data_IF_253215525409
#
_entry.id   IF_253215525409
#
_cell.length_a   1.000
_cell.length_b   1.000
_cell.length_c   1.000
_cell.angle_alpha   90.00
_cell.angle_beta   90.00
_cell.angle_gamma   90.00
#
_symmetry.space_group_name_H-M   'P 1'
#
loop_
_entity.id
_entity.type
_entity.pdbx_description
1 polymer ?
#
# COMPACT_ATOMS: atom_id res chain seq x y z
N UNK A 1 4.59 31.13 2.99
CA UNK A 1 4.42 29.76 3.75
C UNK A 1 4.62 28.64 2.15
N UNK A 2 4.67 27.73 2.69
CA UNK A 2 5.53 26.49 1.36
C UNK A 2 4.08 25.71 0.95
N UNK A 3 3.72 26.10 -0.27
CA UNK A 3 2.88 25.24 -0.81
C UNK A 3 2.51 23.39 -0.66
N UNK A 4 1.55 22.87 -0.32
CA UNK A 4 1.62 21.72 -0.06
C UNK A 4 1.15 21.07 -1.79
N UNK A 5 2.47 20.28 -2.04
CA UNK A 5 2.08 19.41 -3.33
C UNK A 5 2.36 18.09 -2.81
N UNK A 6 2.13 17.69 -1.99
CA UNK A 6 2.20 15.88 -2.01
C UNK A 6 1.12 16.01 -0.78
N UNK A 7 0.58 14.63 -1.01
CA UNK A 7 -0.40 14.27 0.30
C UNK A 7 -0.29 12.32 0.21
N UNK A 8 -0.45 12.07 1.70
CA UNK A 8 0.04 10.44 1.56
C UNK A 8 -1.43 10.09 2.02
N UNK A 9 -1.60 8.46 2.12
CA UNK A 9 -2.02 7.59 2.45
C UNK A 9 -1.68 6.22 3.24
N UNK A 10 -2.55 5.55 4.24
CA UNK A 10 -1.68 4.63 5.30
C UNK A 10 -2.71 3.72 5.08
N UNK A 11 -2.44 2.53 5.19
CA UNK A 11 -3.25 1.16 5.01
C UNK A 11 -2.48 0.65 6.57
N UNK A 12 -2.48 0.46 7.46
CA UNK A 12 -2.07 -0.12 8.94
C UNK A 12 -2.83 -1.75 9.15
N UNK A 13 -1.65 -2.34 9.21
CA UNK A 13 -2.15 -3.67 9.83
C UNK A 13 -3.08 -4.50 9.02
N UNK A 14 -2.57 -4.61 7.68
CA UNK A 14 -3.23 -4.86 6.65
C UNK A 14 -2.62 -6.30 6.33
N UNK A 15 -3.69 -7.50 6.72
CA UNK A 15 -2.66 -8.69 6.28
C UNK A 15 -2.11 -9.77 5.13
N UNK A 16 -1.50 -8.23 4.68
CA UNK A 16 -0.22 -9.04 3.45
C UNK A 16 0.89 -9.05 3.91
N UNK A 17 1.59 -10.04 3.29
CA UNK A 17 3.37 -10.31 2.96
C UNK A 17 4.00 -8.87 2.74
N UNK A 18 4.90 -8.16 3.75
CA UNK A 18 5.36 -6.84 3.44
C UNK A 18 6.39 -6.89 2.37
N UNK A 19 7.26 -8.42 1.86
CA UNK A 19 7.83 -8.77 0.83
C UNK A 19 7.14 -8.71 -0.88
N UNK A 20 5.57 -9.47 -0.68
CA UNK A 20 4.69 -9.08 -2.11
C UNK A 20 4.13 -8.04 -1.97
N UNK A 21 4.10 -7.03 -1.00
CA UNK A 21 3.44 -5.57 -0.59
C UNK A 21 5.05 -4.58 -1.66
N UNK A 22 6.03 -4.78 -1.39
CA UNK A 22 7.35 -4.40 -1.88
C UNK A 22 7.15 -4.64 -3.27
N UNK A 23 7.01 -5.82 -3.57
CA UNK A 23 6.98 -6.37 -5.34
C UNK A 23 6.52 -5.21 -6.02
N UNK A 24 4.92 -4.71 -5.66
CA UNK A 24 3.91 -4.19 -6.35
C UNK A 24 4.09 -2.79 -5.99
N UNK A 25 4.27 -2.42 -5.13
CA UNK A 25 5.01 -0.64 -4.45
C UNK A 25 6.18 -0.73 -5.40
N UNK A 26 7.11 -1.13 -5.96
CA UNK A 26 7.89 -1.20 -6.89
C UNK A 26 7.43 -0.93 -8.64
N UNK A 27 6.19 -1.87 -8.66
CA UNK A 27 6.03 -1.27 -9.49
C UNK A 27 5.30 0.34 -9.96
N UNK A 28 4.61 0.83 -9.17
CA UNK A 28 3.84 1.95 -9.31
C UNK A 28 4.73 3.28 -8.90
N UNK A 29 6.46 3.14 -8.32
CA UNK A 29 6.77 3.95 -7.59
C UNK A 29 7.27 4.96 -9.17
N UNK A 30 7.40 6.43 -8.82
CA UNK A 30 7.26 7.12 -10.01
C UNK A 30 6.05 7.25 -11.30
N UNK A 31 5.41 6.70 -11.07
CA UNK A 31 4.41 6.67 -12.06
C UNK A 31 3.48 8.11 -12.27
N UNK A 32 2.89 8.66 -13.13
CA UNK A 32 1.60 8.62 -12.82
C UNK A 32 0.48 8.46 -12.35
N UNK A 33 0.20 8.94 -11.65
CA UNK A 33 -1.80 8.20 -10.64
C UNK A 33 -2.20 7.05 -11.74
N UNK A 34 -2.34 7.88 -12.97
CA UNK A 34 -3.59 6.93 -14.08
C UNK A 34 -2.90 6.26 -14.61
N UNK A 35 -1.58 6.25 -14.73
CA UNK A 35 -0.95 4.98 -15.19
C UNK A 35 -0.65 3.93 -13.53
N UNK A 36 -0.02 4.59 -12.67
CA UNK A 36 0.00 3.39 -11.36
C UNK A 36 -1.14 2.80 -11.41
N UNK A 37 -2.51 3.29 -11.08
CA UNK A 37 -4.17 2.87 -11.30
C UNK A 37 -4.36 1.63 -12.46
N UNK A 38 -3.89 2.18 -13.42
CA UNK A 38 -4.10 0.62 -14.35
C UNK A 38 -2.92 -0.63 -14.11
N UNK A 39 -2.01 -0.19 -13.95
CA UNK A 39 -0.62 -1.31 -13.35
C UNK A 39 -1.83 -2.01 -12.42
N UNK A 40 -2.17 -1.60 -11.62
CA UNK A 40 -2.52 -2.45 -10.00
C UNK A 40 -3.82 -2.89 -10.47
N UNK A 41 -4.59 -2.54 -11.44
CA UNK A 41 -5.95 -3.04 -11.77
C UNK A 41 -5.45 -4.49 -12.57
N UNK A 42 -3.94 -4.77 -13.35
CA UNK A 42 -3.83 -5.72 -14.06
C UNK A 42 -3.19 -6.58 -13.24
N UNK A 43 -2.66 -6.22 -12.48
CA UNK A 43 -1.67 -7.00 -11.24
C UNK A 43 -2.81 -7.92 -10.29
N UNK A 44 -2.67 -9.38 -10.88
CA UNK A 44 -3.70 -10.34 -10.13
C UNK A 44 -3.23 -10.60 -9.15
N UNK A 45 -2.85 -10.07 -7.95
CA UNK A 45 -2.75 -10.43 -6.97
C UNK A 45 -3.39 -9.62 -5.26
N UNK A 46 -3.59 -10.24 -3.79
CA UNK A 46 -4.19 -9.15 -3.02
C UNK A 46 -3.72 -8.67 -3.07
N UNK A 47 -2.28 -7.88 -2.75
CA UNK A 47 -1.73 -7.01 -1.95
C UNK A 47 -1.71 -5.96 -3.12
N UNK A 48 -1.53 -5.92 -4.69
CA UNK A 48 -1.89 -4.83 -5.47
C UNK A 48 -4.07 -4.52 -5.31
N UNK A 49 -4.58 -4.90 -4.89
CA UNK A 49 -6.09 -4.70 -4.26
C UNK A 49 -5.53 -3.81 -3.23
N UNK A 50 -4.90 -3.77 -2.16
CA UNK A 50 -4.65 -2.97 -0.51
C UNK A 50 -3.89 -2.37 -1.42
N UNK A 51 -2.89 -2.00 -2.42
CA UNK A 51 -2.09 -0.92 -3.00
C UNK A 51 -3.03 0.29 -3.30
N UNK A 52 -4.14 -0.31 -3.84
CA UNK A 52 -4.66 0.32 -5.29
C UNK A 52 -5.85 0.98 -3.98
N UNK A 53 -6.34 0.24 -2.99
CA UNK A 53 -7.59 1.48 -2.16
C UNK A 53 -6.43 2.69 -1.67
N UNK A 54 -5.23 2.05 -1.08
CA UNK A 54 -4.06 3.22 -0.30
C UNK A 54 -3.89 4.43 -1.38
N UNK A 55 -3.63 4.18 -2.44
CA UNK A 55 -3.34 5.12 -3.87
C UNK A 55 -4.37 5.55 -3.87
N UNK A 56 -5.69 5.51 -4.50
CA UNK A 56 -6.95 5.98 -4.23
C UNK A 56 -7.29 7.11 -2.85
N UNK A 57 -7.11 6.52 -1.70
CA UNK A 57 -7.26 7.41 -0.49
C UNK A 57 -6.33 8.57 -0.56
N UNK A 58 -4.79 8.41 -1.29
CA UNK A 58 -3.56 9.65 -1.33
C UNK A 58 -4.64 10.46 -2.66
N UNK A 59 -4.48 9.97 -3.51
CA UNK A 59 -5.03 11.01 -4.60
C UNK A 59 -6.01 11.49 -4.22
N UNK A 60 -7.43 11.26 -2.87
CA UNK A 60 -8.09 11.79 -2.66
C UNK A 60 -7.74 12.88 -2.03
N UNK A 61 -7.26 12.46 -1.02
CA UNK A 61 -6.30 13.38 -0.24
C UNK A 61 -6.06 14.73 -0.65
N UNK A 62 -5.58 14.30 -1.63
CA UNK A 62 -4.74 15.34 -2.63
C UNK A 62 -5.56 16.27 -3.45
N UNK A 63 -6.86 15.37 -3.89
CA UNK A 63 -7.31 16.37 -4.24
C UNK A 63 -8.53 17.29 -3.45
N UNK A 64 -9.33 16.62 -2.54
CA UNK A 64 -9.89 17.27 -1.62
C UNK A 64 -9.36 18.07 -0.66
N UNK A 65 -8.26 17.76 0.36
CA UNK A 65 -7.70 18.34 1.10
C UNK A 65 -6.69 19.95 1.13
N UNK A 66 -6.07 19.69 -0.13
CA UNK A 66 -4.89 20.31 -0.91
C UNK A 66 -5.64 20.99 -1.80
N UNK A 67 -6.88 20.35 -2.34
CA UNK A 67 -7.01 21.15 -4.20
C UNK A 67 -5.87 20.89 -5.06
N UNK A 68 -5.00 19.38 -5.36
CA UNK A 68 -4.04 19.34 -6.12
C UNK A 68 -4.98 18.51 -7.71
N UNK A 69 -4.84 18.42 -8.63
CA UNK A 69 -5.05 18.36 -9.64
C UNK A 69 -4.58 16.60 -10.15
N UNK A 70 -5.52 16.20 -9.78
CA UNK A 70 -4.91 15.01 -9.97
C UNK A 70 -4.35 14.53 -11.79
N UNK A 71 -4.28 14.81 -12.63
CA UNK A 71 -3.91 14.94 -13.75
C UNK A 71 -2.46 15.22 -14.13
N UNK A 72 -1.66 15.97 -12.59
CA UNK A 72 -0.55 16.39 -12.36
C UNK A 72 0.44 15.59 -11.41
N UNK A 73 -0.48 14.03 -10.81
CA UNK A 73 -0.24 13.85 -9.36
C UNK A 73 1.09 13.05 -10.11
N UNK A 74 1.74 12.11 -9.62
CA UNK A 74 2.99 11.10 -9.43
C UNK A 74 2.84 10.58 -8.57
N UNK A 75 2.76 8.88 -7.80
CA UNK A 75 3.51 8.10 -7.02
C UNK A 75 5.24 8.66 -6.48
N UNK A 76 5.13 9.40 -5.68
CA UNK A 76 6.85 9.83 -5.40
C UNK A 76 7.25 8.68 -4.17
N UNK A 77 6.90 8.47 -2.88
CA UNK A 77 7.53 7.68 -2.42
C UNK A 77 6.55 6.11 -2.12
N UNK A 78 6.48 5.14 -1.89
CA UNK A 78 5.67 4.42 -1.36
C UNK A 78 6.63 3.41 -0.49
N UNK A 79 5.85 2.98 0.98
CA UNK A 79 6.72 2.37 1.97
C UNK A 79 5.67 1.22 2.30
N UNK A 80 6.62 -0.27 2.88
CA UNK A 80 5.32 -1.41 3.10
C UNK A 80 6.36 -1.76 4.43
N UNK A 81 6.44 -1.43 5.11
CA UNK A 81 6.40 -1.61 6.93
C UNK A 81 5.81 -3.14 7.61
N UNK A 82 7.19 -3.76 8.14
CA UNK A 82 6.29 -4.42 8.88
C UNK A 82 5.22 -4.37 10.16
N UNK A 83 4.18 -4.37 9.80
CA UNK A 83 3.25 -4.52 11.25
C UNK A 83 3.25 -6.06 12.14
N UNK A 84 2.42 -5.86 13.13
CA UNK A 84 2.80 -6.98 14.05
C UNK A 84 2.70 -8.20 13.54
N UNK A 85 3.49 -9.35 14.20
CA UNK A 85 3.02 -10.62 13.33
C UNK A 85 1.59 -11.28 14.06
N UNK A 86 0.84 -12.05 13.64
CA UNK A 86 -0.06 -12.98 14.69
C UNK A 86 0.33 -14.26 14.46
N UNK A 87 0.92 -14.75 15.70
CA UNK A 87 1.42 -16.03 15.71
C UNK A 87 -0.51 -17.14 16.13
N UNK A 88 -0.29 -18.28 15.49
CA UNK A 88 -1.34 -19.05 15.52
C UNK A 88 -0.71 -20.35 15.49
N UNK A 89 -1.34 -21.42 16.56
CA UNK A 89 -1.01 -22.17 16.59
C UNK A 89 -1.66 -23.70 16.07
N UNK A 90 -1.57 -24.12 15.11
CA UNK A 90 -2.36 -25.56 14.83
C UNK A 90 -1.97 -27.06 15.41
N UNK A 91 -3.42 -27.40 16.02
CA UNK A 91 -2.74 -28.61 16.55
C UNK A 91 -2.82 -29.54 15.23
N UNK A 92 -1.78 -30.55 15.66
CA UNK A 92 -1.19 -31.86 14.99
C UNK A 92 -1.15 -32.71 15.51
N UNK A 93 -1.10 -34.02 15.04
CA UNK A 93 -1.41 -35.60 15.90
C UNK A 93 -0.36 -35.13 16.86
N UNK A 94 -0.85 -36.25 17.93
CA UNK A 94 -0.01 -37.05 18.87
C UNK A 94 0.29 -35.53 19.62
N UNK A 95 -0.94 -34.44 19.53
CA UNK A 95 -0.85 -33.16 20.56
C UNK A 95 0.50 -32.26 20.33
N UNK A 96 0.86 -32.42 19.19
CA UNK A 96 2.06 -31.26 18.66
C UNK A 96 0.99 -30.41 18.41
N UNK A 97 1.80 -28.90 17.99
CA UNK A 97 1.21 -28.28 17.63
C UNK A 97 2.64 -27.19 16.73
N UNK A 98 2.18 -26.43 15.83
CA UNK A 98 2.80 -26.08 14.65
C UNK A 98 2.34 -24.41 14.85
N UNK A 99 2.95 -23.72 14.94
CA UNK A 99 3.16 -22.33 15.14
C UNK A 99 2.44 -21.81 13.35
N UNK A 100 1.96 -20.67 13.31
CA UNK A 100 1.29 -20.88 12.18
C UNK A 100 1.62 -18.95 11.98
N UNK A 101 2.46 -18.10 11.60
CA UNK A 101 2.97 -16.90 11.57
C UNK A 101 2.18 -16.05 10.41
N UNK A 102 0.94 -15.12 10.70
CA UNK A 102 0.59 -14.59 9.72
C UNK A 102 0.79 -12.78 10.04
N UNK A 103 1.64 -12.60 9.02
CA UNK A 103 2.29 -11.43 8.96
C UNK A 103 1.10 -9.76 8.67
N UNK A 104 1.54 -9.01 9.21
CA UNK A 104 1.04 -7.69 8.87
C UNK A 104 1.73 -6.87 8.28
N UNK A 105 1.31 -5.38 7.19
CA UNK A 105 2.11 -4.64 6.85
C UNK A 105 1.45 -3.15 6.44
N UNK A 106 1.90 -2.15 6.81
CA UNK A 106 1.47 -0.70 7.43
C UNK A 106 1.88 -0.37 6.04
N UNK A 107 1.37 -0.24 4.76
CA UNK A 107 1.22 0.59 3.83
C UNK A 107 1.46 1.85 3.44
N UNK A 108 1.90 2.61 2.85
CA UNK A 108 2.08 4.38 2.85
C UNK A 108 2.39 4.45 1.16
N UNK A 109 1.68 5.17 0.74
CA UNK A 109 1.85 5.64 -0.49
C UNK A 109 1.87 7.56 -0.34
N UNK A 110 2.38 8.20 -1.00
CA UNK A 110 2.32 9.69 -0.66
C UNK A 110 2.62 9.98 -2.74
N UNK A 111 1.77 10.87 -3.00
CA UNK A 111 1.63 11.30 -4.29
C UNK A 111 1.68 12.90 -4.24
N UNK A 112 2.47 13.48 -5.08
CA UNK A 112 2.77 14.63 -5.36
C UNK A 112 2.46 15.42 -6.79
N UNK A 113 2.35 16.83 -6.78
CA UNK A 113 2.09 17.23 -7.88
C UNK A 113 3.73 16.96 -8.59
N UNK A 114 3.74 17.15 -10.00
CA UNK A 114 5.17 17.27 -10.88
C UNK A 114 5.95 18.31 -11.28
#
# INVERSE_FOLDING_TARGET
>A
MAEITSAKAMARTVRVSPRKTRLVLDLIRGKNVADAIAILKFTPNKAARVVEKVLNSAIANAENNFGLEKANLVVSETFANEGPTMKLFRPRAKGSASPINKRTTHVTVVVSEK
#
